data_IF_495867945444
#
_entry.id   IF_495867945444
#
_cell.length_a   1.000
_cell.length_b   1.000
_cell.length_c   1.000
_cell.angle_alpha   90.00
_cell.angle_beta   90.00
_cell.angle_gamma   90.00
#
_symmetry.space_group_name_H-M   'P 1'
#
loop_
_entity.id
_entity.type
_entity.pdbx_description
1 polymer ?
#
# COMPACT_ATOMS: atom_id res chain seq x y z
N UNK A 1 21.71 -4.22 -17.28
CA UNK A 1 21.27 -5.64 -18.28
C UNK A 1 19.92 -5.13 -18.42
N UNK A 2 19.00 -5.52 -19.62
CA UNK A 2 17.82 -5.20 -20.27
C UNK A 2 16.92 -6.09 -19.83
N UNK A 3 15.79 -5.61 -19.73
CA UNK A 3 15.13 -6.93 -18.92
C UNK A 3 14.44 -7.60 -20.27
N UNK A 4 14.03 -9.16 -20.21
CA UNK A 4 13.38 -9.67 -21.20
C UNK A 4 12.49 -8.84 -21.60
N UNK A 5 12.31 -9.15 -23.62
CA UNK A 5 11.01 -8.62 -23.96
C UNK A 5 9.80 -8.67 -23.24
N UNK A 6 9.15 -8.22 -22.55
CA UNK A 6 7.78 -8.03 -22.27
C UNK A 6 7.87 -8.03 -20.74
N UNK A 7 8.72 -8.14 -19.51
CA UNK A 7 9.03 -7.41 -18.69
C UNK A 7 8.92 -6.23 -18.46
N UNK A 8 7.87 -5.28 -17.82
CA UNK A 8 7.81 -4.07 -17.24
C UNK A 8 7.45 -4.05 -15.77
N UNK A 9 8.12 -2.70 -14.80
CA UNK A 9 7.91 -2.55 -13.97
C UNK A 9 5.99 -2.24 -13.79
N UNK A 10 5.62 -2.88 -12.68
CA UNK A 10 4.08 -3.30 -12.42
C UNK A 10 4.47 -1.76 -11.41
N UNK A 11 3.07 -0.29 -11.92
CA UNK A 11 2.94 1.04 -11.19
C UNK A 11 1.88 0.10 -9.92
N UNK A 12 1.77 0.83 -8.46
CA UNK A 12 1.39 0.60 -7.55
C UNK A 12 0.95 1.72 -6.66
N UNK A 13 -0.36 1.64 -6.54
CA UNK A 13 -1.15 2.84 -5.71
C UNK A 13 -1.27 2.00 -4.79
N UNK A 14 -0.95 2.99 -3.15
CA UNK A 14 -1.38 3.03 -1.89
C UNK A 14 -1.97 3.81 -1.59
N UNK A 15 -2.86 4.01 -0.35
CA UNK A 15 -3.29 4.91 0.60
C UNK A 15 -2.98 4.70 2.14
N UNK A 16 -2.62 6.03 2.42
CA UNK A 16 -2.73 5.64 4.31
C UNK A 16 -3.82 6.62 4.84
N UNK A 17 -4.51 5.89 5.31
CA UNK A 17 -5.94 6.27 5.48
C UNK A 17 -5.85 5.91 6.90
N UNK A 18 -6.40 7.00 8.26
CA UNK A 18 -6.56 6.74 9.42
C UNK A 18 -8.44 6.76 9.68
N UNK A 19 -8.45 5.82 10.23
CA UNK A 19 -10.05 5.00 10.81
C UNK A 19 -9.87 5.63 12.29
N UNK A 20 -10.46 6.07 13.24
CA UNK A 20 -10.44 6.00 14.62
C UNK A 20 -9.34 6.32 15.64
N UNK A 21 -8.57 6.91 14.75
CA UNK A 21 -6.65 7.05 14.95
C UNK A 21 -6.02 6.16 14.89
N UNK A 22 -6.42 4.99 14.02
CA UNK A 22 -5.90 3.90 13.30
C UNK A 22 -5.33 4.05 12.22
N UNK A 23 -4.45 3.00 11.50
CA UNK A 23 -4.18 3.51 10.10
C UNK A 23 -5.17 1.89 9.68
N UNK A 24 -5.38 2.02 8.06
CA UNK A 24 -6.14 0.78 7.45
C UNK A 24 -5.25 0.30 7.09
N UNK A 25 -5.11 -0.71 7.26
CA UNK A 25 -4.13 -1.96 6.33
C UNK A 25 -5.13 -3.09 6.04
N UNK A 26 -4.51 -3.84 5.04
CA UNK A 26 -5.06 -5.50 4.47
C UNK A 26 -3.77 -6.04 4.80
N UNK A 27 -3.98 -7.42 5.56
CA UNK A 27 -3.63 -8.67 6.04
C UNK A 27 -3.64 -9.20 4.62
N UNK A 28 -2.44 -9.82 4.51
CA UNK A 28 -2.45 -11.12 3.59
C UNK A 28 -1.54 -12.27 4.24
N UNK A 29 -2.04 -13.20 3.28
CA UNK A 29 -1.38 -14.74 3.93
C UNK A 29 -0.68 -15.32 2.58
N UNK A 30 0.87 -15.79 2.70
CA UNK A 30 1.50 -16.36 1.87
C UNK A 30 2.25 -17.79 2.46
N UNK A 31 1.34 -18.92 2.41
CA UNK A 31 1.37 -20.36 2.98
C UNK A 31 1.48 -20.10 4.72
N UNK A 32 2.58 -19.86 5.82
CA UNK A 32 2.29 -19.66 6.77
C UNK A 32 2.45 -18.06 7.27
N UNK A 33 3.26 -17.13 6.03
CA UNK A 33 3.55 -16.42 6.29
C UNK A 33 2.48 -15.14 6.37
N UNK A 34 2.53 -14.23 7.44
CA UNK A 34 1.29 -13.36 7.36
C UNK A 34 1.89 -11.79 7.46
N UNK A 35 1.27 -10.94 6.42
CA UNK A 35 2.12 -9.69 6.34
C UNK A 35 0.99 -8.52 5.93
N UNK A 36 1.52 -7.22 6.22
CA UNK A 36 0.49 -6.40 6.03
C UNK A 36 0.58 -5.23 4.87
N UNK A 37 -0.34 -4.51 4.29
CA UNK A 37 0.10 -3.74 3.01
C UNK A 37 -0.80 -2.24 3.56
N UNK A 38 -0.52 -1.00 3.19
CA UNK A 38 -1.22 -0.49 3.09
C UNK A 38 -2.45 -0.53 1.85
N UNK A 39 -3.63 -0.45 2.05
CA UNK A 39 -4.85 -0.52 0.86
C UNK A 39 -4.35 0.43 -0.54
N UNK A 40 -4.35 -0.52 -1.55
CA UNK A 40 -4.20 -0.44 -2.90
C UNK A 40 -3.31 -1.65 -3.84
N UNK A 41 -3.31 -1.28 -5.03
CA UNK A 41 -3.44 -2.05 -6.37
C UNK A 41 -2.56 -2.10 -7.27
N UNK A 42 -2.16 -2.43 -8.47
CA UNK A 42 -1.86 -2.23 -9.70
C UNK A 42 -2.74 -1.31 -10.42
N UNK A 43 -2.05 -0.37 -11.19
CA UNK A 43 -2.88 0.77 -12.11
C UNK A 43 -2.89 0.15 -13.10
N UNK A 44 -4.23 0.10 -13.39
CA UNK A 44 -4.06 -0.16 -14.80
C UNK A 44 -4.18 0.42 -16.38
N UNK A 45 -4.03 -0.21 -17.45
CA UNK A 45 -3.52 0.84 -18.65
C UNK A 45 -4.74 1.40 -18.59
N UNK A 46 -4.46 2.81 -18.57
CA UNK A 46 -5.60 3.76 -19.16
C UNK A 46 -6.10 4.28 -17.70
N UNK A 47 -5.91 4.12 -16.65
CA UNK A 47 -6.49 4.40 -15.23
C UNK A 47 -5.22 5.97 -15.09
N UNK A 48 -6.20 6.32 -14.19
CA UNK A 48 -5.62 7.35 -13.35
C UNK A 48 -4.79 7.23 -11.96
N UNK A 49 -3.58 7.31 -11.48
CA UNK A 49 -3.20 7.05 -10.21
C UNK A 49 -4.63 7.23 -9.44
N UNK A 50 -4.94 8.40 -9.32
CA UNK A 50 -6.54 8.59 -8.29
C UNK A 50 -7.67 7.63 -8.54
N UNK A 51 -8.05 7.10 -10.02
CA UNK A 51 -8.89 6.28 -10.27
C UNK A 51 -8.44 4.77 -9.59
N UNK A 52 -7.07 4.13 -9.92
CA UNK A 52 -6.79 2.67 -9.27
C UNK A 52 -6.40 2.71 -7.52
N UNK A 53 -6.36 4.07 -7.09
CA UNK A 53 -6.35 4.28 -5.75
C UNK A 53 -7.92 4.01 -4.83
N UNK A 54 -8.98 5.12 -5.67
CA UNK A 54 -9.64 4.65 -5.46
C UNK A 54 -10.97 3.37 -5.69
N UNK A 55 -10.46 2.93 -6.51
CA UNK A 55 -10.99 1.75 -6.57
C UNK A 55 -10.88 0.82 -6.12
N UNK A 56 -9.44 0.61 -5.61
CA UNK A 56 -8.59 -0.55 -5.06
C UNK A 56 -8.67 -0.45 -3.45
N UNK A 57 -8.99 0.40 -3.05
CA UNK A 57 -9.42 0.79 -1.77
C UNK A 57 -10.90 0.13 -1.45
N UNK A 58 -11.51 0.57 -2.72
CA UNK A 58 -12.56 0.08 -2.45
C UNK A 58 -12.96 -1.27 -2.17
N UNK A 59 -12.58 -2.15 -3.04
CA UNK A 59 -12.40 -3.70 -3.45
C UNK A 59 -11.48 -4.03 -2.05
N UNK A 60 -10.32 -3.76 -2.13
CA UNK A 60 -10.08 -4.23 -0.58
C UNK A 60 -10.59 -4.16 0.71
N UNK A 61 -11.43 -3.08 0.71
CA UNK A 61 -11.30 -2.72 2.56
C UNK A 61 -13.46 -1.93 2.57
N UNK A 62 -13.49 -2.04 1.41
CA UNK A 62 -15.03 -1.64 1.53
C UNK A 62 -15.52 0.20 1.41
N UNK A 63 -14.37 0.73 1.97
CA UNK A 63 -14.38 2.21 2.37
C UNK A 63 -14.16 3.09 0.71
N UNK A 64 -15.04 4.12 1.23
CA UNK A 64 -14.64 4.99 0.02
C UNK A 64 -13.82 6.32 0.68
N UNK A 65 -12.86 6.34 -0.60
CA UNK A 65 -12.09 7.46 0.12
C UNK A 65 -11.91 8.22 -1.06
N UNK A 66 -11.38 9.43 -0.76
CA UNK A 66 -10.40 10.43 -2.14
C UNK A 66 -9.31 10.66 -1.42
N UNK A 67 -8.30 10.82 -2.86
CA UNK A 67 -6.68 11.23 -3.24
C UNK A 67 -6.96 12.25 -2.51
N UNK A 68 -5.49 12.52 -1.64
CA UNK A 68 -4.86 13.21 -0.93
C UNK A 68 -3.45 13.43 -1.00
N UNK A 69 -2.27 14.03 -0.82
CA UNK A 69 -0.91 14.80 -1.08
C UNK A 69 -0.40 13.43 -1.36
N UNK A 70 0.45 13.56 -1.88
CA UNK A 70 1.56 12.24 -2.31
C UNK A 70 2.23 12.48 -1.11
N UNK A 71 2.59 11.15 -0.49
CA UNK A 71 3.51 10.98 0.64
C UNK A 71 4.62 10.01 -0.19
N UNK A 72 5.18 9.14 -0.79
CA UNK A 72 5.94 8.49 -1.11
C UNK A 72 5.72 7.45 -2.22
N UNK A 73 7.09 7.86 -2.73
CA UNK A 73 7.30 6.63 -4.16
C UNK A 73 8.84 5.94 -3.70
N UNK A 74 8.54 4.46 -3.53
CA UNK A 74 9.62 3.58 -3.52
C UNK A 74 9.79 2.33 -5.10
N UNK A 75 10.93 2.00 -4.89
CA UNK A 75 10.76 0.69 -5.57
C UNK A 75 10.56 -0.59 -5.13
N UNK A 76 10.33 -1.53 -5.20
CA UNK A 76 10.09 -2.61 -4.93
C UNK A 76 10.98 -3.66 -5.70
N UNK A 77 12.50 -4.10 -6.01
CA UNK A 77 12.82 -4.98 -6.87
C UNK A 77 13.12 -6.38 -6.01
N UNK A 78 13.02 -7.24 -6.76
CA UNK A 78 13.30 -8.59 -6.09
C UNK A 78 14.72 -8.82 -6.93
N UNK A 79 15.31 -9.32 -5.59
CA UNK A 79 16.77 -9.32 -6.57
C UNK A 79 16.92 -10.69 -7.15
N UNK A 80 15.84 -11.90 -7.01
CA UNK A 80 15.77 -13.22 -8.28
C UNK A 80 14.88 -12.61 -9.50
N UNK A 81 14.69 -11.36 -9.74
CA UNK A 81 14.42 -10.78 -11.20
C UNK A 81 12.82 -11.12 -11.59
N UNK A 82 12.41 -11.74 -10.22
CA UNK A 82 10.40 -12.05 -10.43
C UNK A 82 9.88 -10.89 -10.00
N UNK A 83 10.10 -9.91 -9.42
CA UNK A 83 9.01 -8.76 -8.85
C UNK A 83 9.46 -7.48 -9.63
N UNK A 84 9.31 -6.65 -9.71
CA UNK A 84 9.31 -5.33 -10.10
C UNK A 84 8.93 -4.48 -9.65
N UNK A 85 7.83 -3.82 -8.66
CA UNK A 85 7.09 -2.88 -8.70
C UNK A 85 7.41 -1.35 -8.55
N UNK A 86 6.74 -0.44 -8.87
CA UNK A 86 7.23 1.09 -8.34
C UNK A 86 5.75 1.70 -7.40
N UNK A 87 6.20 1.95 -6.14
CA UNK A 87 4.94 1.80 -5.27
C UNK A 87 4.68 3.22 -5.22
N UNK A 88 3.57 4.39 -5.14
CA UNK A 88 3.13 5.76 -5.34
C UNK A 88 2.17 5.46 -3.85
N UNK A 89 2.55 6.01 -3.08
CA UNK A 89 1.71 6.36 -2.16
C UNK A 89 1.32 7.60 -1.47
N UNK A 90 -0.09 7.77 -1.47
CA UNK A 90 -0.57 8.75 -1.04
C UNK A 90 -1.49 8.84 0.34
N UNK A 91 -1.58 9.93 0.78
CA UNK A 91 -2.48 10.09 2.01
C UNK A 91 -4.32 10.00 1.19
N UNK A 92 -4.96 9.84 2.17
CA UNK A 92 -6.16 9.45 1.40
C UNK A 92 -6.94 9.90 2.78
N UNK A 93 -8.58 10.11 2.33
CA UNK A 93 -9.16 10.68 3.27
C UNK A 93 -10.56 10.02 2.89
N UNK A 94 -11.09 9.14 4.11
CA UNK A 94 -12.73 7.97 3.84
C UNK A 94 -13.52 9.02 4.21
N UNK A 95 -14.09 8.83 2.99
CA UNK A 95 -15.25 9.71 2.65
C UNK A 95 -16.79 8.77 2.92
N UNK A 96 -16.63 7.44 3.06
CA UNK A 96 -17.98 6.72 3.19
C UNK A 96 -17.74 5.39 3.42
N UNK A 97 -18.42 4.43 2.76
CA UNK A 97 -18.54 2.80 3.52
C UNK A 97 -18.56 2.53 4.55
N UNK A 98 -18.10 0.91 5.01
CA UNK A 98 -17.71 0.37 6.08
C UNK A 98 -17.02 -0.62 5.47
N UNK A 99 -15.56 -1.22 6.59
CA UNK A 99 -14.97 -2.35 6.32
C UNK A 99 -15.76 -3.69 6.02
N UNK A 100 -15.62 -4.24 5.31
CA UNK A 100 -15.91 -5.62 4.98
C UNK A 100 -15.43 -6.56 5.07
N UNK A 101 -16.00 -7.60 5.60
CA UNK A 101 -15.55 -8.97 6.29
C UNK A 101 -15.42 -9.63 5.02
N UNK A 102 -15.47 -9.27 3.43
CA UNK A 102 -15.42 -9.87 2.49
C UNK A 102 -15.01 -9.13 1.32
N UNK A 103 -13.94 -9.31 1.51
CA UNK A 103 -13.01 -8.13 -0.14
C UNK A 103 -12.82 -8.69 -1.28
N UNK A 104 -13.12 -8.04 -1.90
CA UNK A 104 -13.32 -8.79 -3.69
C UNK A 104 -11.60 -9.35 -3.80
N UNK A 105 -11.04 -8.61 -3.48
CA UNK A 105 -9.33 -9.43 -3.56
C UNK A 105 -9.14 -10.52 -2.85
N UNK A 106 -9.10 -11.53 -3.16
CA UNK A 106 -8.94 -13.09 -2.32
C UNK A 106 -7.96 -12.40 -1.72
N UNK A 107 -6.91 -12.35 -2.10
CA UNK A 107 -5.44 -12.15 -1.38
C UNK A 107 -5.59 -11.83 -0.08
N UNK A 108 -6.42 -10.77 -0.12
CA UNK A 108 -6.79 -10.04 1.64
C UNK A 108 -7.94 -10.93 2.14
N UNK A 109 -6.86 -11.13 3.29
CA UNK A 109 -7.38 -12.15 4.48
C UNK A 109 -8.49 -11.25 5.52
N UNK A 110 -8.06 -9.78 5.81
CA UNK A 110 -8.54 -9.12 6.24
C UNK A 110 -8.54 -7.96 6.63
N UNK A 111 -9.38 -7.07 6.90
CA UNK A 111 -8.91 -5.27 6.98
C UNK A 111 -8.61 -5.12 8.68
N UNK A 112 -7.29 -4.98 8.61
CA UNK A 112 -7.14 -4.35 10.23
C UNK A 112 -6.80 -3.17 10.57
N UNK A 113 -6.78 -2.45 11.17
CA UNK A 113 -6.83 -1.29 11.95
C UNK A 113 -5.63 -1.15 12.99
N UNK A 114 -4.79 -0.34 12.78
CA UNK A 114 -3.33 -0.51 13.42
C UNK A 114 -2.89 0.73 13.96
N UNK A 115 -2.59 0.65 15.61
CA UNK A 115 -2.02 1.65 15.83
C UNK A 115 -1.05 2.14 15.51
N UNK A 116 -0.59 3.66 15.21
CA UNK A 116 0.37 3.83 14.74
C UNK A 116 1.92 3.45 15.01
N UNK A 117 1.58 3.53 16.36
CA UNK A 117 2.89 2.84 16.87
C UNK A 117 3.08 1.50 17.07
N UNK A 118 2.27 1.27 16.51
CA UNK A 118 2.24 -0.56 16.35
C UNK A 118 2.99 -0.71 15.16
N UNK A 119 2.85 -0.45 14.41
CA UNK A 119 3.58 -0.24 12.72
C UNK A 119 4.61 -0.78 12.54
N UNK A 120 5.46 -0.91 13.47
CA UNK A 120 6.85 -1.11 13.31
C UNK A 120 7.19 -2.78 14.10
N UNK A 121 6.22 -3.40 14.36
CA UNK A 121 5.91 -4.44 15.14
C UNK A 121 5.73 -5.43 13.76
N UNK A 122 4.92 -4.93 13.11
CA UNK A 122 4.27 -5.86 11.88
C UNK A 122 5.35 -6.18 10.68
N UNK A 123 4.81 -7.12 10.06
CA UNK A 123 5.80 -7.35 8.44
C UNK A 123 5.12 -6.76 7.43
N UNK A 124 5.00 -5.33 7.21
CA UNK A 124 4.79 -4.46 6.75
C UNK A 124 5.64 -4.04 5.17
N UNK A 125 4.57 -4.58 4.33
CA UNK A 125 5.26 -4.69 2.71
C UNK A 125 4.94 -3.52 2.01
N UNK A 126 5.34 -2.55 0.99
CA UNK A 126 7.37 -2.29 1.75
C UNK A 126 7.60 -2.10 3.10
N UNK A 127 8.93 -2.42 3.06
CA UNK A 127 8.94 -1.82 5.18
C UNK A 127 9.47 -0.49 5.27
N UNK A 128 8.10 0.13 5.36
CA UNK A 128 8.14 1.51 5.61
C UNK A 128 7.53 2.24 6.73
N UNK A 129 7.48 1.48 7.73
CA UNK A 129 6.82 1.87 9.13
C UNK A 129 7.34 3.35 9.45
N UNK A 130 8.44 3.21 9.64
CA UNK A 130 8.94 4.64 10.13
C UNK A 130 8.72 5.70 9.16
N UNK A 131 8.69 5.70 7.93
CA UNK A 131 8.31 6.63 7.12
C UNK A 131 6.97 7.12 7.40
N UNK A 132 5.66 6.34 7.10
CA UNK A 132 4.19 6.35 7.87
C UNK A 132 4.11 6.97 9.00
N UNK A 133 4.77 6.43 10.19
CA UNK A 133 4.90 7.27 11.24
C UNK A 133 5.27 8.78 11.46
N UNK A 134 6.27 8.71 10.65
CA UNK A 134 6.67 10.25 10.30
C UNK A 134 5.96 11.35 10.14
N UNK A 135 5.15 10.77 8.79
CA UNK A 135 3.84 11.17 7.87
C UNK A 135 2.99 11.33 9.25
N UNK A 136 2.52 10.42 9.83
CA UNK A 136 1.77 10.58 11.20
C UNK A 136 1.30 11.64 11.85
N UNK A 137 2.71 11.92 12.34
CA UNK A 137 3.62 12.60 13.43
C UNK A 137 3.40 14.27 13.33
N UNK A 138 2.25 14.57 11.69
CA UNK A 138 2.54 16.14 11.41
C UNK A 138 3.76 16.81 10.94
N UNK A 139 4.68 16.12 10.54
CA UNK A 139 5.63 16.41 10.15
C UNK A 139 5.84 17.33 8.44
N UNK A 140 6.11 18.50 7.98
CA UNK A 140 5.98 18.97 6.78
C UNK A 140 5.90 17.39 5.80
N UNK A 141 4.29 17.39 5.05
CA UNK A 141 4.16 16.77 3.73
C UNK A 141 5.28 17.07 2.74
N UNK A 142 6.51 16.68 2.69
CA UNK A 142 7.55 16.75 1.38
C UNK A 142 7.39 15.42 0.65
N UNK A 143 6.90 15.46 -0.58
CA UNK A 143 6.54 13.74 -1.22
C UNK A 143 8.33 13.52 -0.92
N UNK A 144 8.38 12.07 -1.04
CA UNK A 144 10.05 11.71 -0.89
C UNK A 144 10.01 10.36 -1.44
N UNK A 145 10.87 10.46 -2.02
CA UNK A 145 11.49 8.85 -2.58
C UNK A 145 12.29 8.35 -1.53
N UNK A 146 11.98 7.07 -1.16
CA UNK A 146 12.37 6.29 -0.33
C UNK A 146 13.73 5.05 -0.63
N UNK A 147 13.77 5.02 -1.97
CA UNK A 147 14.95 4.22 -2.90
C UNK A 147 14.01 2.88 -2.91
N UNK A 148 15.06 1.70 -2.60
CA UNK A 148 14.75 0.57 -3.04
C UNK A 148 14.79 0.10 -1.61
N UNK A 149 13.12 -0.47 -1.32
CA UNK A 149 12.51 -1.30 -0.28
C UNK A 149 12.39 -2.60 -0.67
N UNK A 150 12.99 -3.84 0.22
CA UNK A 150 12.39 -4.95 -0.16
C UNK A 150 12.40 -6.16 0.97
N UNK A 151 11.05 -6.90 1.27
CA UNK A 151 11.20 -7.76 2.31
C UNK A 151 11.43 -9.63 1.50
N UNK A 152 12.45 -9.78 1.99
CA UNK A 152 12.64 -11.48 1.69
C UNK A 152 11.96 -12.64 1.84
N UNK A 153 11.37 -13.50 1.65
CA UNK A 153 10.49 -14.55 1.80
C UNK A 153 8.95 -13.98 2.22
N UNK A 154 8.77 -13.77 0.91
CA UNK A 154 7.33 -13.48 0.04
C UNK A 154 6.99 -14.85 -0.85
#
# INVERSE_FOLDING_TARGET
MAAPAGERPRVRVAALMILDGKVVTVRHRAGTAVYHLLPGGGVDWGETLQAALEREVLEETGLSAELGPLLFVNDTIDPSGRRHVVNITFAATITGGRITTSPADKRVEAVDLVRPEELSALDLRPPMAGALQSALAGRAIVSEYLGSLFTAGA
#
